data_IF_558441966213
#
_entry.id   IF_558441966213
#
_cell.length_a   1.000
_cell.length_b   1.000
_cell.length_c   1.000
_cell.angle_alpha   90.00
_cell.angle_beta   90.00
_cell.angle_gamma   90.00
#
_symmetry.space_group_name_H-M   'P 1'
#
loop_
_entity.id
_entity.type
_entity.pdbx_description
1 polymer ?
#
# COMPACT_ATOMS: atom_id res chain seq x y z
N UNK A 1 -20.33 -30.06 -18.28
CA UNK A 1 -20.81 -29.87 -16.79
C UNK A 1 -20.73 -28.86 -16.56
N UNK A 2 -21.22 -27.96 -16.04
CA UNK A 2 -21.00 -27.04 -15.11
C UNK A 2 -19.79 -26.86 -13.61
N UNK A 3 -19.10 -26.71 -13.72
CA UNK A 3 -17.82 -26.94 -12.42
C UNK A 3 -17.67 -25.36 -11.59
N UNK A 4 -17.56 -24.54 -12.34
CA UNK A 4 -17.26 -23.11 -11.66
C UNK A 4 -18.85 -22.13 -11.64
N UNK A 5 -19.04 -21.86 -10.63
CA UNK A 5 -20.09 -21.12 -10.34
C UNK A 5 -19.96 -19.25 -10.57
N UNK A 6 -21.20 -18.95 -11.25
CA UNK A 6 -20.51 -17.50 -11.41
C UNK A 6 -20.12 -16.30 -10.49
N UNK A 7 -20.40 -16.83 -9.30
CA UNK A 7 -19.63 -15.77 -8.37
C UNK A 7 -17.92 -16.12 -7.79
N UNK A 8 -17.90 -17.24 -8.63
CA UNK A 8 -16.03 -17.63 -8.40
C UNK A 8 -15.44 -17.22 -9.02
N UNK A 9 -16.36 -17.27 -10.14
CA UNK A 9 -15.39 -16.63 -11.74
C UNK A 9 -15.43 -15.26 -11.71
N UNK A 10 -16.75 -14.34 -10.89
CA UNK A 10 -16.61 -12.93 -10.83
C UNK A 10 -15.54 -12.51 -9.78
N UNK A 11 -15.52 -13.68 -8.99
CA UNK A 11 -14.60 -13.29 -7.78
C UNK A 11 -12.76 -13.07 -8.33
N UNK A 12 -12.84 -14.55 -9.05
CA UNK A 12 -11.41 -14.47 -9.84
C UNK A 12 -10.53 -13.23 -10.56
N UNK A 13 -11.76 -12.93 -11.42
CA UNK A 13 -11.13 -12.28 -12.79
C UNK A 13 -11.06 -10.66 -11.91
N UNK A 14 -12.05 -10.48 -10.94
CA UNK A 14 -11.72 -9.15 -10.29
C UNK A 14 -11.04 -9.19 -9.19
N UNK A 15 -10.51 -10.52 -8.53
CA UNK A 15 -9.20 -10.23 -8.14
C UNK A 15 -7.49 -10.20 -8.90
N UNK A 16 -7.80 -11.06 -9.67
CA UNK A 16 -7.02 -10.28 -10.97
C UNK A 16 -6.76 -9.28 -10.91
N UNK A 17 -7.65 -8.45 -11.75
CA UNK A 17 -7.73 -6.72 -11.92
C UNK A 17 -7.44 -6.16 -10.77
N UNK A 18 -7.71 -6.39 -9.54
CA UNK A 18 -7.26 -5.50 -8.64
C UNK A 18 -6.28 -5.71 -8.17
N UNK A 19 -5.29 -7.00 -8.37
CA UNK A 19 -3.84 -7.44 -7.89
C UNK A 19 -2.89 -6.50 -8.85
N UNK A 20 -3.53 -6.48 -10.24
CA UNK A 20 -2.82 -6.31 -11.23
C UNK A 20 -2.98 -4.48 -10.97
N UNK A 21 -3.67 -3.95 -10.78
CA UNK A 21 -3.68 -2.69 -10.58
C UNK A 21 -3.05 -2.14 -9.34
N UNK A 22 -2.76 -3.14 -8.45
CA UNK A 22 -2.05 -2.59 -6.69
C UNK A 22 -0.69 -2.83 -7.19
N UNK A 23 -0.26 -3.60 -8.01
CA UNK A 23 0.54 -4.38 -8.28
C UNK A 23 1.11 -3.29 -9.38
N UNK A 24 1.15 -2.12 -10.64
CA UNK A 24 0.99 -1.34 -11.28
C UNK A 24 1.17 -0.15 -10.71
N UNK A 25 0.45 0.46 -10.08
CA UNK A 25 0.64 1.50 -8.76
C UNK A 25 1.78 1.25 -7.88
N UNK A 26 1.71 0.40 -7.16
CA UNK A 26 2.85 0.06 -6.07
C UNK A 26 4.72 -0.24 -6.35
N UNK A 27 4.62 -1.02 -7.75
CA UNK A 27 5.69 -0.83 -8.41
C UNK A 27 6.10 -0.19 -9.50
N UNK A 28 5.44 -0.05 -10.05
CA UNK A 28 5.64 0.76 -11.42
C UNK A 28 4.94 2.51 -11.52
N UNK A 29 4.41 2.46 -10.61
CA UNK A 29 4.25 4.14 -11.00
C UNK A 29 3.95 5.18 -9.59
N UNK A 30 4.21 6.44 -10.09
CA UNK A 30 4.95 7.44 -9.02
C UNK A 30 3.73 7.28 -7.78
N UNK A 31 4.30 8.41 -7.02
CA UNK A 31 3.87 8.73 -5.37
C UNK A 31 1.94 9.04 -5.55
N UNK A 32 2.04 9.73 -6.67
CA UNK A 32 -0.22 10.25 -6.41
C UNK A 32 -0.50 9.05 -6.70
N UNK A 33 -0.16 7.74 -7.39
CA UNK A 33 -0.87 6.65 -7.32
C UNK A 33 -1.20 5.82 -5.66
N UNK A 34 -0.56 6.68 -4.81
CA UNK A 34 -1.25 5.93 -3.42
C UNK A 34 -2.58 5.64 -2.82
N UNK A 35 -3.15 6.29 -3.72
CA UNK A 35 -4.56 6.11 -3.63
C UNK A 35 -5.42 5.08 -4.17
N UNK A 36 -5.07 5.11 -5.52
CA UNK A 36 -5.16 3.76 -6.58
C UNK A 36 -4.96 2.58 -5.77
N UNK A 37 -3.38 2.37 -5.20
CA UNK A 37 -3.07 1.14 -4.58
C UNK A 37 -4.09 1.13 -3.69
N UNK A 38 -4.17 2.23 -2.56
CA UNK A 38 -4.60 1.38 -1.44
C UNK A 38 -6.20 1.05 -1.32
N UNK A 39 -6.91 2.05 -2.52
CA UNK A 39 -8.20 1.11 -3.45
C UNK A 39 -8.53 -0.07 -3.72
N UNK A 40 -7.16 -0.44 -4.39
CA UNK A 40 -6.97 -1.91 -5.15
C UNK A 40 -6.71 -2.82 -3.94
N UNK A 41 -5.67 -2.76 -2.73
CA UNK A 41 -5.69 -3.27 -1.85
C UNK A 41 -7.14 -3.80 -1.15
N UNK A 42 -8.13 -2.68 -1.10
CA UNK A 42 -9.58 -2.48 -0.12
C UNK A 42 -10.14 -3.43 -0.40
N UNK A 43 -10.50 -3.24 -2.35
CA UNK A 43 -10.88 -3.99 -3.25
C UNK A 43 -10.75 -5.69 -2.93
N UNK A 44 -9.58 -5.92 -2.67
CA UNK A 44 -8.97 -7.43 -2.72
C UNK A 44 -9.03 -7.68 -1.17
N UNK A 45 -8.99 -7.17 -0.20
CA UNK A 45 -9.28 -7.79 1.13
C UNK A 45 -10.87 -7.66 1.13
N UNK A 46 -11.97 -7.05 0.47
CA UNK A 46 -13.53 -7.16 0.64
C UNK A 46 -13.70 -8.84 -0.30
N UNK A 47 -12.89 -8.99 -1.61
CA UNK A 47 -13.38 -10.18 -2.42
C UNK A 47 -12.67 -11.26 -1.48
N UNK A 48 -11.54 -11.07 -0.64
CA UNK A 48 -11.04 -12.35 -0.15
C UNK A 48 -11.97 -12.46 1.44
N UNK A 49 -12.05 -11.48 2.01
CA UNK A 49 -13.35 -11.84 2.91
C UNK A 49 -14.82 -12.74 2.32
N UNK A 50 -15.46 -11.92 1.23
CA UNK A 50 -16.09 -12.64 0.35
C UNK A 50 -16.18 -14.25 -0.02
N UNK A 51 -15.14 -14.23 -0.68
CA UNK A 51 -14.43 -15.41 -1.41
C UNK A 51 -14.26 -16.34 0.22
N UNK A 52 -14.10 -16.55 1.68
CA UNK A 52 -13.86 -17.54 2.53
C UNK A 52 -14.99 -17.63 2.70
N UNK A 53 -16.16 -16.71 2.85
CA UNK A 53 -17.61 -17.24 3.27
C UNK A 53 -18.18 -17.66 2.62
N UNK A 54 -18.32 -17.86 0.85
CA UNK A 54 -18.52 -18.74 -0.07
C UNK A 54 -17.50 -19.63 0.25
N UNK A 55 -16.64 -19.89 0.43
CA UNK A 55 -16.07 -21.92 0.65
C UNK A 55 -16.45 -21.93 1.47
N UNK A 56 -17.37 -21.74 2.56
CA UNK A 56 -18.12 -22.66 3.57
C UNK A 56 -19.90 -22.64 3.02
N UNK A 57 -20.36 -21.73 2.29
CA UNK A 57 -21.60 -21.82 1.83
C UNK A 57 -22.29 -21.74 0.35
N UNK A 58 -21.19 -21.93 -0.34
CA UNK A 58 -21.13 -22.10 -1.43
C UNK A 58 -21.63 -23.57 -2.21
N UNK A 59 -21.28 -23.62 -3.49
CA UNK A 59 -21.44 -25.01 -3.66
C UNK A 59 -20.23 -26.06 -3.94
N UNK A 60 -20.24 -27.61 -3.75
CA UNK A 60 -19.48 -28.89 -3.76
C UNK A 60 -18.09 -27.71 -4.32
N UNK A 61 -18.21 -27.57 -5.49
CA UNK A 61 -17.15 -26.90 -6.48
C UNK A 61 -16.29 -25.55 -5.61
N UNK A 62 -17.13 -25.08 -4.89
CA UNK A 62 -16.40 -23.66 -4.11
C UNK A 62 -16.34 -24.16 -2.78
N UNK A 63 -16.56 -25.00 -2.13
CA UNK A 63 -16.48 -25.13 -0.57
C UNK A 63 -15.10 -25.88 -0.66
N UNK A 64 -14.03 -25.16 0.26
CA UNK A 64 -13.50 -25.76 1.28
C UNK A 64 -12.78 -26.77 1.07
N UNK A 65 -14.06 -27.48 2.14
CA UNK A 65 -14.07 -28.91 2.11
C UNK A 65 -14.26 -29.78 1.20
N UNK A 66 -14.25 -29.17 -0.36
CA UNK A 66 -14.85 -30.07 -1.09
C UNK A 66 -13.03 -30.03 -2.12
N UNK A 67 -12.49 -29.72 -1.76
CA UNK A 67 -10.86 -29.74 -2.67
C UNK A 67 -9.87 -29.50 -1.34
N UNK A 68 -10.29 -29.50 -0.48
CA UNK A 68 -8.75 -29.43 0.10
C UNK A 68 -8.54 -30.57 0.88
N UNK A 69 -7.67 -30.38 0.23
CA UNK A 69 -6.99 -32.24 1.03
C UNK A 69 -5.32 -32.27 1.61
N UNK A 70 -5.92 -33.20 2.62
CA UNK A 70 -4.20 -33.64 3.62
C UNK A 70 -2.48 -33.77 3.02
N UNK A 71 -1.63 -33.34 3.53
CA UNK A 71 -0.52 -33.62 3.21
C UNK A 71 -0.05 -35.18 2.25
N UNK A 72 -0.78 -35.79 2.77
CA UNK A 72 -0.68 -37.46 2.24
C UNK A 72 -0.99 -37.51 0.48
N UNK A 73 -1.92 -36.90 0.55
CA UNK A 73 -3.12 -36.65 -0.84
C UNK A 73 -2.22 -35.35 -1.91
N UNK A 74 -1.75 -34.95 -1.65
CA UNK A 74 -0.78 -34.07 -2.43
C UNK A 74 0.82 -34.76 -2.65
N UNK A 75 1.16 -35.67 -2.01
CA UNK A 75 2.64 -36.20 -2.05
C UNK A 75 1.94 -37.19 -2.65
N UNK A 76 1.16 -38.14 -2.95
CA UNK A 76 0.64 -38.89 -3.57
C UNK A 76 0.06 -38.40 -4.89
N UNK A 77 -0.63 -37.34 -5.21
CA UNK A 77 -0.94 -36.85 -6.75
C UNK A 77 0.51 -35.95 -6.81
N UNK A 78 1.43 -35.78 -6.25
CA UNK A 78 2.77 -35.51 -6.97
C UNK A 78 3.45 -37.03 -7.65
N UNK A 79 3.65 -37.82 -7.12
CA UNK A 79 3.92 -39.63 -7.28
C UNK A 79 3.01 -39.64 -8.63
N UNK A 80 2.01 -39.63 -8.75
CA UNK A 80 1.04 -39.79 -9.79
C UNK A 80 1.27 -38.91 -11.08
N UNK A 81 1.40 -37.36 -11.09
CA UNK A 81 1.96 -36.71 -11.92
C UNK A 81 3.10 -37.06 -12.38
N UNK A 82 4.36 -37.69 -11.50
CA UNK A 82 5.72 -38.11 -12.39
C UNK A 82 5.52 -39.52 -12.91
N UNK A 83 4.87 -40.58 -12.33
CA UNK A 83 4.53 -41.86 -13.37
C UNK A 83 3.85 -41.69 -14.55
N UNK A 84 2.90 -40.37 -14.57
CA UNK A 84 1.89 -40.46 -15.96
C UNK A 84 0.93 -40.79 -15.77
N UNK A 85 0.69 -41.59 -14.16
CA UNK A 85 -0.69 -41.88 -13.99
C UNK A 85 -2.05 -41.17 -13.06
N UNK A 86 -1.66 -39.96 -12.77
CA UNK A 86 -2.44 -39.04 -12.44
C UNK A 86 -3.77 -38.52 -12.96
N UNK A 87 -4.67 -38.96 -12.26
CA UNK A 87 -6.09 -38.99 -13.06
C UNK A 87 -6.55 -37.70 -13.20
N UNK A 88 -7.87 -37.44 -13.89
CA UNK A 88 -8.28 -35.85 -14.67
C UNK A 88 -9.22 -35.24 -13.33
N UNK A 89 -8.76 -33.96 -12.56
CA UNK A 89 -9.97 -33.55 -11.44
C UNK A 89 -10.73 -32.49 -12.67
N UNK A 90 -11.96 -32.41 -12.21
CA UNK A 90 -12.85 -31.73 -12.86
C UNK A 90 -13.00 -30.28 -11.79
N UNK A 91 -12.81 -30.68 -10.30
CA UNK A 91 -12.50 -29.63 -9.28
C UNK A 91 -11.04 -29.17 -9.60
N UNK A 92 -10.58 -29.09 -8.76
CA UNK A 92 -8.77 -28.75 -8.21
C UNK A 92 -8.66 -30.15 -8.08
N UNK A 93 -7.31 -30.19 -8.41
CA UNK A 93 -6.77 -31.47 -7.98
C UNK A 93 -6.01 -30.66 -6.67
N UNK A 94 -5.43 -31.79 -5.93
CA UNK A 94 -4.38 -31.33 -4.53
C UNK A 94 -3.29 -30.12 -4.63
N UNK A 95 -2.93 -29.94 -5.98
CA UNK A 95 -1.79 -29.27 -6.39
C UNK A 95 -2.73 -27.76 -6.44
N UNK A 96 -3.27 -27.82 -7.01
CA UNK A 96 -4.44 -26.68 -7.71
C UNK A 96 -5.28 -26.17 -6.23
N UNK A 97 -5.34 -26.88 -5.26
CA UNK A 97 -6.37 -26.74 -3.97
C UNK A 97 -5.03 -26.26 -2.83
N UNK A 98 -3.97 -26.81 -3.08
CA UNK A 98 -3.09 -26.09 -1.98
C UNK A 98 -2.77 -24.39 -2.57
N UNK A 99 -2.25 -24.30 -3.69
CA UNK A 99 -2.44 -23.00 -4.61
C UNK A 99 -2.94 -22.30 -4.09
N UNK A 100 -4.46 -22.03 -4.52
CA UNK A 100 -5.49 -21.80 -4.05
C UNK A 100 -5.42 -21.07 -2.72
N UNK A 101 -5.12 -21.67 -1.57
CA UNK A 101 -5.11 -21.23 -0.11
C UNK A 101 -3.63 -20.71 -0.04
N UNK A 102 -2.69 -20.73 -1.04
CA UNK A 102 -1.32 -20.17 -0.49
C UNK A 102 -1.54 -18.60 -1.39
N UNK A 103 -1.83 -18.26 -2.52
CA UNK A 103 -2.87 -17.27 -2.92
C UNK A 103 -3.65 -16.08 -2.14
N UNK A 104 -4.87 -17.00 -1.80
CA UNK A 104 -5.69 -16.24 -0.58
C UNK A 104 -5.20 -15.79 0.65
N UNK A 105 -3.98 -17.00 1.11
CA UNK A 105 -3.34 -16.24 2.21
C UNK A 105 -2.19 -15.45 2.02
N UNK A 106 -1.54 -15.12 0.82
CA UNK A 106 -1.04 -14.26 0.56
C UNK A 106 -1.73 -13.21 0.38
N UNK A 107 -2.61 -13.03 -0.10
CA UNK A 107 -3.74 -11.54 -0.61
C UNK A 107 -4.06 -11.44 0.94
N UNK A 108 -4.54 -12.29 1.57
CA UNK A 108 -4.96 -11.56 3.16
C UNK A 108 -3.48 -11.50 3.97
N UNK A 109 -2.55 -11.64 3.70
CA UNK A 109 -1.53 -11.39 4.23
C UNK A 109 -1.34 -9.92 3.84
N UNK A 110 -1.00 -9.69 2.53
CA UNK A 110 -1.17 -8.07 1.83
C UNK A 110 -2.58 -7.07 2.87
N UNK A 111 -3.12 -7.79 2.31
CA UNK A 111 -5.00 -6.45 2.97
C UNK A 111 -4.37 -6.50 4.56
N UNK A 112 -3.18 -7.13 5.26
CA UNK A 112 -3.42 -6.94 7.17
C UNK A 112 -2.19 -6.21 6.77
N UNK A 113 -1.29 -6.01 6.17
CA UNK A 113 0.22 -5.24 6.38
C UNK A 113 0.10 -4.30 5.77
N UNK A 114 -0.51 -4.09 4.52
CA UNK A 114 -0.98 -2.89 3.88
C UNK A 114 -1.37 -2.05 4.87
N UNK A 115 -2.82 -2.39 6.01
CA UNK A 115 -3.53 -1.91 6.37
C UNK A 115 -2.39 -1.21 7.54
N UNK A 116 -1.86 -2.06 8.46
CA UNK A 116 -0.61 -0.81 9.63
C UNK A 116 0.58 -0.25 8.57
N UNK A 117 0.64 -0.84 7.47
CA UNK A 117 1.88 0.15 6.92
C UNK A 117 1.40 1.35 6.75
N UNK A 118 0.00 1.23 5.97
CA UNK A 118 -0.52 2.80 5.82
C UNK A 118 -0.81 3.58 6.88
N UNK A 119 -1.48 2.54 8.28
CA UNK A 119 -1.37 3.69 9.27
C UNK A 119 0.24 4.04 9.90
N UNK A 120 0.80 3.42 10.12
CA UNK A 120 2.24 3.35 10.46
C UNK A 120 3.35 4.82 9.59
N UNK A 121 3.23 4.19 8.12
CA UNK A 121 4.34 4.94 7.13
C UNK A 121 3.21 6.48 7.00
N UNK A 122 2.24 6.12 6.39
CA UNK A 122 1.21 7.51 5.40
C UNK A 122 0.29 8.02 6.60
N UNK A 123 0.41 7.19 7.98
CA UNK A 123 -0.46 8.38 8.96
C UNK A 123 -1.86 8.74 8.45
N UNK A 124 -2.40 7.07 8.04
CA UNK A 124 -3.65 7.64 7.52
C UNK A 124 -4.77 5.97 7.30
N UNK A 125 -5.34 6.19 7.54
CA UNK A 125 -6.33 5.11 7.73
C UNK A 125 -6.75 4.42 8.84
N UNK A 126 -7.37 3.20 9.07
CA UNK A 126 -7.73 2.87 10.38
C UNK A 126 -7.34 2.48 11.57
N UNK A 127 -5.65 2.38 11.47
CA UNK A 127 -3.97 2.39 12.06
C UNK A 127 -3.68 3.57 11.90
N UNK A 128 -3.89 4.42 12.09
CA UNK A 128 -2.99 5.83 12.10
C UNK A 128 -3.12 6.16 13.21
N UNK A 129 -3.94 6.28 14.24
CA UNK A 129 -4.09 6.35 15.75
C UNK A 129 -3.47 5.99 16.51
N UNK A 130 -3.02 4.84 16.36
CA UNK A 130 -2.42 3.95 17.06
C UNK A 130 -0.99 3.25 16.90
N UNK A 131 -0.30 3.23 15.26
CA UNK A 131 0.82 2.77 14.67
C UNK A 131 1.85 3.67 14.73
N UNK A 132 3.00 3.51 15.06
CA UNK A 132 3.77 4.22 15.22
C UNK A 132 4.86 4.14 13.94
N UNK A 133 5.19 4.86 13.64
CA UNK A 133 6.42 5.05 11.79
C UNK A 133 6.91 3.77 12.34
N UNK A 134 8.15 3.50 13.23
CA UNK A 134 8.89 2.53 13.00
C UNK A 134 8.15 1.04 13.21
N UNK A 135 7.03 0.56 13.78
CA UNK A 135 6.04 -0.62 13.57
C UNK A 135 5.99 -0.54 11.87
N UNK A 136 5.35 0.73 11.58
CA UNK A 136 4.84 0.47 10.15
C UNK A 136 5.60 0.38 8.71
N UNK A 137 6.60 0.90 9.45
CA UNK A 137 8.01 0.90 8.48
C UNK A 137 8.57 -0.54 8.36
N UNK A 138 8.33 -1.36 9.54
CA UNK A 138 8.89 -2.66 9.66
C UNK A 138 7.84 -3.44 9.03
N UNK A 139 6.58 -3.07 9.32
CA UNK A 139 5.77 -4.29 8.38
C UNK A 139 5.56 -3.61 6.94
N UNK A 140 5.98 -2.61 6.21
CA UNK A 140 6.06 -2.50 4.96
C UNK A 140 6.94 -2.77 4.36
N UNK A 141 8.33 -3.65 4.93
CA UNK A 141 9.11 -4.08 4.52
C UNK A 141 8.44 -5.86 4.32
N UNK A 142 7.70 -6.41 5.29
CA UNK A 142 6.90 -7.47 5.28
C UNK A 142 6.08 -7.21 4.40
N UNK A 143 5.14 -6.25 3.65
CA UNK A 143 4.19 -5.80 2.87
C UNK A 143 5.21 -6.51 1.25
N UNK A 144 6.08 -5.60 1.01
CA UNK A 144 6.79 -5.52 0.05
C UNK A 144 7.18 -7.02 -0.32
N UNK A 145 7.59 -7.68 0.71
CA UNK A 145 8.42 -9.15 0.64
C UNK A 145 7.20 -9.96 0.15
N UNK A 146 5.75 -10.08 1.02
CA UNK A 146 4.47 -10.30 0.58
C UNK A 146 4.14 -10.25 -0.66
N UNK A 147 4.42 -9.41 -1.18
CA UNK A 147 4.24 -8.61 -3.02
C UNK A 147 4.75 -9.44 -3.71
N UNK A 148 5.95 -8.94 -3.67
CA UNK A 148 7.29 -10.03 -4.50
C UNK A 148 6.98 -11.69 -4.73
N UNK A 149 6.47 -12.13 -3.00
CA UNK A 149 6.43 -13.45 -2.55
C UNK A 149 4.62 -13.99 -3.53
N UNK A 150 3.63 -13.11 -3.23
CA UNK A 150 2.65 -13.31 -4.37
C UNK A 150 2.34 -13.13 -5.99
N UNK A 151 3.39 -12.10 -6.84
CA UNK A 151 3.75 -12.30 -7.60
C UNK A 151 4.22 -13.81 -8.08
N UNK A 152 5.06 -14.50 -7.15
CA UNK A 152 6.20 -15.50 -7.71
C UNK A 152 4.85 -16.67 -7.40
N UNK A 153 3.72 -16.68 -6.44
CA UNK A 153 2.92 -17.43 -6.63
C UNK A 153 2.18 -17.36 -7.80
N UNK A 154 1.73 -16.28 -8.71
CA UNK A 154 0.94 -16.33 -9.42
C UNK A 154 1.32 -16.61 -10.72
N UNK A 155 2.66 -16.72 -10.84
CA UNK A 155 3.43 -16.84 -12.18
C UNK A 155 3.30 -18.44 -11.86
N UNK A 156 3.72 -19.23 -10.99
CA UNK A 156 3.81 -20.39 -10.64
C UNK A 156 2.35 -21.56 -10.85
N UNK A 157 1.07 -20.20 -10.64
CA UNK A 157 -0.31 -20.77 -11.01
C UNK A 157 -0.69 -20.72 -12.12
N UNK A 158 -0.14 -19.71 -12.68
CA UNK A 158 -0.28 -19.18 -14.35
C UNK A 158 0.42 -20.85 -15.36
N UNK A 159 1.98 -20.81 -15.07
CA UNK A 159 2.58 -22.10 -15.16
C UNK A 159 1.84 -23.28 -15.14
N UNK A 160 1.65 -23.46 -13.90
CA UNK A 160 0.54 -25.07 -13.25
C UNK A 160 -0.90 -24.52 -14.01
N UNK A 161 -1.48 -23.72 -14.80
CA UNK A 161 -2.84 -23.85 -15.45
C UNK A 161 -2.41 -24.01 -16.95
N UNK A 162 -1.13 -23.60 -17.73
CA UNK A 162 -0.70 -24.01 -18.84
C UNK A 162 -0.61 -25.46 -19.07
N UNK A 163 0.57 -26.14 -17.89
CA UNK A 163 1.05 -27.49 -17.65
C UNK A 163 -0.05 -28.39 -17.71
N UNK A 164 -0.59 -28.09 -16.64
CA UNK A 164 -2.58 -28.94 -16.60
C UNK A 164 -3.41 -28.83 -17.77
N UNK A 165 -3.58 -27.53 -18.32
CA UNK A 165 -4.49 -27.40 -19.79
C UNK A 165 -3.80 -28.26 -20.84
N UNK A 166 -2.24 -28.57 -20.83
CA UNK A 166 -1.66 -29.30 -21.87
C UNK A 166 -1.85 -31.00 -21.60
N UNK A 167 -1.35 -31.11 -20.24
CA UNK A 167 -1.56 -32.84 -20.14
C UNK A 167 -2.98 -33.31 -19.85
N UNK A 168 -3.83 -32.58 -19.45
CA UNK A 168 -5.67 -33.20 -19.70
C UNK A 168 -6.20 -32.73 -20.95
N UNK A 169 -5.52 -32.58 -21.68
CA UNK A 169 -6.15 -31.61 -23.30
C UNK A 169 -7.57 -30.84 -22.69
N UNK A 170 -7.15 -29.74 -22.31
CA UNK A 170 -8.83 -29.40 -21.85
C UNK A 170 -8.25 -27.77 -21.55
N UNK A 171 -8.93 -26.91 -21.79
CA UNK A 171 -7.95 -24.88 -21.93
C UNK A 171 -8.51 -24.61 -20.53
N UNK A 172 -8.08 -24.85 -19.32
CA UNK A 172 -8.31 -24.53 -17.91
C UNK A 172 -8.69 -23.16 -18.30
N UNK A 173 -8.11 -22.07 -18.58
CA UNK A 173 -8.56 -20.57 -18.36
C UNK A 173 -10.31 -20.27 -18.87
N UNK A 174 -10.18 -20.99 -20.09
CA UNK A 174 -11.52 -20.63 -20.95
C UNK A 174 -12.30 -21.34 -19.45
N UNK A 175 -12.29 -22.22 -19.30
CA UNK A 175 -13.44 -22.81 -18.22
C UNK A 175 -13.50 -22.23 -17.03
N UNK A 176 -12.48 -21.14 -16.75
CA UNK A 176 -12.75 -20.24 -15.83
C UNK A 176 -13.64 -19.15 -16.30
N UNK A 177 -13.41 -18.77 -17.27
CA UNK A 177 -14.47 -17.75 -18.31
C UNK A 177 -15.67 -18.40 -17.98
N UNK A 178 -16.10 -19.63 -18.86
CA UNK A 178 -17.35 -20.31 -19.18
C UNK A 178 -18.29 -20.77 -17.80
N UNK A 179 -17.59 -21.30 -17.48
CA UNK A 179 -17.82 -22.18 -15.99
C UNK A 179 -17.82 -23.65 -16.12
N UNK A 180 -17.54 -24.16 -17.37
CA UNK A 180 -17.77 -25.45 -18.27
C UNK A 180 -16.54 -26.00 -18.09
N UNK A 181 -16.59 -27.39 -17.96
CA UNK A 181 -15.36 -28.97 -18.14
C UNK A 181 -16.52 -29.51 -18.88
N UNK A 182 -15.79 -30.44 -20.14
CA UNK A 182 -16.47 -31.83 -20.58
C UNK A 182 -16.42 -32.89 -19.01
N UNK A 183 -17.29 -33.73 -19.30
CA UNK A 183 -17.06 -34.39 -18.34
C UNK A 183 -16.46 -36.10 -18.93
N UNK A 184 -16.12 -36.81 -18.22
CA UNK A 184 -15.21 -38.29 -18.55
C UNK A 184 -15.48 -39.16 -17.85
N UNK A 185 -15.65 -40.20 -18.23
CA UNK A 185 -16.11 -41.83 -17.42
C UNK A 185 -15.37 -41.65 -16.05
N UNK A 186 -13.84 -41.27 -15.90
CA UNK A 186 -12.80 -41.59 -15.11
C UNK A 186 -12.63 -40.20 -14.32
N UNK A 187 -13.58 -39.44 -14.53
CA UNK A 187 -12.97 -37.64 -14.10
C UNK A 187 -13.17 -37.93 -12.08
N UNK A 188 -12.49 -37.27 -11.29
CA UNK A 188 -12.88 -37.29 -10.10
C UNK A 188 -13.49 -35.87 -9.86
N UNK A 189 -14.83 -36.09 -9.34
CA UNK A 189 -15.99 -35.38 -9.64
C UNK A 189 -15.83 -34.44 -8.15
N UNK A 190 -16.44 -33.46 -7.99
CA UNK A 190 -16.59 -32.40 -6.43
C UNK A 190 -17.62 -32.60 -5.95
N UNK A 191 -17.41 -33.81 -4.59
CA UNK A 191 -18.42 -33.17 -3.62
C UNK A 191 -19.84 -32.78 -3.86
N UNK A 192 -21.04 -33.62 -4.32
CA UNK A 192 -22.18 -32.63 -4.82
C UNK A 192 -22.48 -32.26 -3.54
N UNK A 193 -22.42 -30.81 -3.39
CA UNK A 193 -23.61 -29.86 -2.40
C UNK A 193 -24.07 -28.74 -2.50
N UNK A 194 -25.32 -28.37 -2.53
CA UNK A 194 -25.97 -27.06 -2.96
C UNK A 194 -25.79 -26.02 -2.52
N UNK A 195 -25.47 -24.88 -2.86
CA UNK A 195 -25.65 -23.18 -2.56
C UNK A 195 -26.28 -22.80 -1.38
N UNK A 196 -25.92 -22.01 -0.80
CA UNK A 196 -26.84 -21.16 0.13
C UNK A 196 -26.43 -19.86 -0.36
N UNK A 197 -27.45 -19.13 -1.13
CA UNK A 197 -26.20 -18.13 -1.93
C UNK A 197 -26.95 -17.00 -1.28
N UNK A 198 -27.92 -16.86 -0.76
CA UNK A 198 -28.97 -15.85 -0.04
C UNK A 198 -28.11 -15.98 1.67
N UNK A 199 -27.77 -16.37 2.23
CA UNK A 199 -27.32 -16.74 3.32
C UNK A 199 -25.61 -16.35 3.05
N UNK A 200 -25.38 -16.90 2.20
CA UNK A 200 -23.83 -15.92 1.91
C UNK A 200 -23.78 -14.54 1.43
N UNK A 201 -24.86 -14.35 0.92
CA UNK A 201 -24.67 -12.69 0.15
C UNK A 201 -24.89 -12.04 1.40
N UNK A 202 -26.09 -12.48 2.16
CA UNK A 202 -26.43 -11.59 3.93
C UNK A 202 -25.17 -11.34 4.72
N UNK A 203 -24.49 -12.83 5.30
CA UNK A 203 -23.63 -13.01 5.85
C UNK A 203 -21.59 -12.12 5.51
N UNK A 204 -21.93 -12.38 4.21
CA UNK A 204 -20.56 -11.58 3.37
C UNK A 204 -21.09 -9.80 3.60
N UNK A 205 -22.07 -9.22 3.70
CA UNK A 205 -22.85 -7.85 3.61
C UNK A 205 -22.51 -7.85 5.03
N UNK A 206 -23.13 -8.20 6.00
CA UNK A 206 -23.11 -8.12 7.59
C UNK A 206 -21.68 -8.05 7.95
N UNK A 207 -20.47 -9.29 7.20
CA UNK A 207 -19.31 -8.89 7.58
C UNK A 207 -18.67 -7.84 7.32
N UNK A 208 -18.88 -7.28 5.70
CA UNK A 208 -18.22 -6.22 5.20
C UNK A 208 -18.33 -4.87 5.97
N UNK A 209 -20.10 -5.09 5.87
CA UNK A 209 -21.01 -3.40 6.79
C UNK A 209 -20.30 -3.17 8.07
N UNK A 210 -20.01 -4.68 8.82
CA UNK A 210 -19.72 -4.26 10.17
C UNK A 210 -18.09 -3.95 9.77
N UNK A 211 -17.28 -4.48 9.20
CA UNK A 211 -15.75 -4.59 8.78
C UNK A 211 -16.10 -2.62 8.64
N UNK A 212 -16.48 -2.54 7.58
CA UNK A 212 -16.17 -1.06 6.97
C UNK A 212 -16.60 0.32 7.99
N UNK A 213 -17.77 -0.11 8.78
CA UNK A 213 -18.56 0.42 9.80
C UNK A 213 -17.29 1.04 11.25
N UNK A 214 -16.69 -0.26 11.91
CA UNK A 214 -15.42 -0.67 12.55
C UNK A 214 -13.84 0.21 12.21
N UNK A 215 -13.93 -0.11 11.00
CA UNK A 215 -12.61 0.77 9.98
C UNK A 215 -12.74 2.38 10.14
N UNK A 216 -14.13 2.67 9.84
CA UNK A 216 -14.45 4.03 9.56
C UNK A 216 -14.26 4.74 10.90
N UNK A 217 -15.20 4.26 11.69
CA UNK A 217 -14.82 5.19 13.03
C UNK A 217 -13.64 5.02 13.73
N UNK A 218 -12.59 3.88 13.16
CA UNK A 218 -11.29 4.05 13.81
C UNK A 218 -10.25 4.86 12.90
N UNK A 219 -10.78 4.96 11.31
CA UNK A 219 -9.98 6.21 10.54
C UNK A 219 -10.76 7.64 11.06
N UNK A 220 -11.31 7.70 11.65
CA UNK A 220 -11.78 9.26 12.11
C UNK A 220 -10.97 9.62 13.33
N UNK A 221 -10.43 8.84 13.85
CA UNK A 221 -9.62 9.14 14.97
C UNK A 221 -8.44 9.94 14.69
N UNK A 222 -7.75 10.98 15.36
CA UNK A 222 -6.79 11.56 15.13
C UNK A 222 -5.35 10.68 14.88
N UNK A 223 -4.45 10.99 13.50
CA UNK A 223 -3.48 10.26 13.69
C UNK A 223 -2.61 10.58 14.75
N UNK A 224 -1.88 9.77 14.76
CA UNK A 224 -0.52 9.21 16.16
C UNK A 224 1.07 10.45 15.46
N UNK A 225 0.99 11.33 16.30
CA UNK A 225 2.12 11.84 16.02
C UNK A 225 2.52 12.90 14.58
N UNK A 226 0.79 13.14 14.27
CA UNK A 226 1.25 13.93 12.73
C UNK A 226 0.22 15.51 13.22
N UNK A 227 1.32 16.32 12.83
CA UNK A 227 0.80 18.07 12.91
C UNK A 227 -0.38 18.41 12.54
N UNK A 228 -1.18 18.65 13.87
CA UNK A 228 -2.46 19.16 13.53
C UNK A 228 -2.38 21.13 13.42
N UNK A 229 -1.86 21.27 14.33
CA UNK A 229 -1.88 22.90 14.47
C UNK A 229 -1.78 23.97 13.70
N UNK A 230 -2.58 24.90 12.94
CA UNK A 230 -2.03 26.10 12.15
C UNK A 230 -0.34 26.06 13.06
N UNK A 231 0.53 26.59 11.81
CA UNK A 231 1.90 27.50 11.77
C UNK A 231 1.46 28.49 13.40
N UNK A 232 2.28 28.86 14.14
CA UNK A 232 2.40 30.24 15.07
C UNK A 232 1.92 31.42 13.94
N UNK A 233 1.48 32.47 13.76
CA UNK A 233 0.97 33.72 12.96
C UNK A 233 2.48 34.26 13.18
N UNK A 234 2.95 34.44 13.63
CA UNK A 234 4.28 35.47 14.01
C UNK A 234 5.81 34.53 13.01
N UNK A 235 5.36 33.04 13.83
CA UNK A 235 6.47 32.42 12.84
C UNK A 235 6.02 32.25 11.17
N UNK A 236 4.74 31.84 11.32
CA UNK A 236 4.29 32.87 9.40
C UNK A 236 4.80 33.84 8.92
N UNK A 237 4.63 35.14 9.56
CA UNK A 237 4.87 36.04 8.96
C UNK A 237 6.75 36.21 8.86
N UNK A 238 7.12 35.78 9.94
CA UNK A 238 8.92 36.23 9.88
C UNK A 238 9.39 34.96 9.09
N UNK A 239 9.02 33.76 9.27
CA UNK A 239 10.16 32.83 8.63
C UNK A 239 9.24 32.59 6.77
N UNK A 240 8.10 33.30 6.53
CA UNK A 240 7.81 33.35 5.25
C UNK A 240 8.24 34.56 4.51
N UNK A 241 8.92 35.74 5.19
CA UNK A 241 8.77 36.79 4.19
C UNK A 241 10.16 36.56 2.79
N UNK A 242 11.20 35.66 2.71
CA UNK A 242 11.62 35.13 1.76
C UNK A 242 11.40 34.14 1.04
N UNK A 243 10.77 32.59 2.00
CA UNK A 243 10.39 31.52 1.37
C UNK A 243 9.31 30.76 1.81
N UNK A 244 8.31 30.00 1.75
CA UNK A 244 7.68 28.98 2.39
C UNK A 244 8.13 29.01 3.69
N UNK A 245 6.91 29.12 4.82
CA UNK A 245 7.03 28.62 6.23
C UNK A 245 7.69 26.90 5.95
N UNK A 246 8.45 26.69 6.42
CA UNK A 246 8.91 25.76 6.48
C UNK A 246 7.87 25.36 7.56
N UNK A 247 7.35 23.83 7.85
CA UNK A 247 7.13 23.50 9.03
C UNK A 247 8.11 22.76 9.89
N UNK A 248 8.22 23.23 11.37
CA UNK A 248 9.30 22.79 12.53
C UNK A 248 9.27 21.31 12.58
N UNK A 249 8.80 20.54 11.76
CA UNK A 249 8.65 18.64 11.96
C UNK A 249 9.79 18.56 11.09
N UNK A 250 10.49 19.22 10.09
CA UNK A 250 10.84 19.02 8.96
C UNK A 250 12.38 19.10 9.32
N UNK A 251 13.22 19.91 10.60
CA UNK A 251 14.36 20.10 11.24
C UNK A 251 14.16 19.42 12.90
N UNK A 252 15.49 18.87 13.27
CA UNK A 252 15.55 18.23 14.66
C UNK A 252 15.81 19.56 15.45
N UNK A 253 15.62 19.68 16.95
CA UNK A 253 16.20 20.48 17.37
C UNK A 253 17.21 21.34 17.59
N UNK A 254 18.14 20.51 17.03
CA UNK A 254 19.63 20.35 17.37
C UNK A 254 20.30 21.81 16.13
N UNK A 255 19.38 21.28 14.59
CA UNK A 255 19.27 22.00 13.80
C UNK A 255 18.23 23.09 13.92
N UNK A 256 17.62 23.44 14.53
CA UNK A 256 16.46 24.56 14.75
C UNK A 256 17.65 25.29 15.77
N UNK A 257 17.90 25.21 17.25
CA UNK A 257 19.05 26.14 17.86
C UNK A 257 20.07 26.48 16.53
N UNK A 258 21.23 25.38 16.25
CA UNK A 258 21.78 26.08 14.98
C UNK A 258 21.56 26.93 13.94
N UNK A 259 19.80 26.92 13.69
CA UNK A 259 19.62 27.89 12.56
C UNK A 259 19.26 29.17 13.11
N UNK A 260 18.38 29.31 14.52
CA UNK A 260 18.08 30.67 15.49
C UNK A 260 19.75 31.45 15.63
N UNK A 261 20.65 30.84 16.54
CA UNK A 261 21.89 31.07 16.79
C UNK A 261 22.21 31.65 15.35
N UNK A 262 22.14 31.91 14.46
CA UNK A 262 22.76 31.96 12.88
C UNK A 262 22.29 33.04 11.76
N UNK A 263 20.90 33.50 12.74
CA UNK A 263 19.98 34.42 11.86
C UNK A 263 20.60 35.76 10.70
N UNK A 264 22.01 36.11 11.87
CA UNK A 264 22.53 37.17 11.12
C UNK A 264 23.14 36.82 9.62
N UNK A 265 23.31 35.42 9.36
CA UNK A 265 23.49 34.78 8.23
C UNK A 265 22.54 33.69 7.77
N UNK A 266 21.47 33.87 7.52
CA UNK A 266 20.82 32.63 7.03
C UNK A 266 21.18 32.96 5.35
N UNK A 267 21.88 31.95 4.63
CA UNK A 267 22.01 31.64 3.76
C UNK A 267 22.27 32.95 2.55
N UNK A 268 23.17 33.66 3.04
CA UNK A 268 23.77 35.07 2.71
C UNK A 268 23.01 36.16 2.94
N UNK A 269 21.95 36.23 3.68
CA UNK A 269 20.72 37.22 3.83
C UNK A 269 20.59 37.04 5.44
N UNK A 270 20.37 38.57 5.72
CA UNK A 270 19.77 38.87 7.46
C UNK A 270 18.72 38.34 7.71
N UNK A 271 18.15 37.44 8.47
CA UNK A 271 17.16 37.48 8.96
C UNK A 271 16.99 37.17 10.30
N UNK A 272 17.69 38.45 11.04
CA UNK A 272 17.69 38.38 12.55
C UNK A 272 16.01 39.41 13.00
N UNK A 273 15.87 38.92 13.89
CA UNK A 273 14.62 39.38 14.68
C UNK A 273 15.32 40.36 15.75
N UNK A 274 14.15 41.03 16.38
CA UNK A 274 14.81 41.28 18.29
C UNK A 274 14.71 39.96 19.17
N UNK A 275 15.54 40.33 19.93
CA UNK A 275 15.77 39.43 20.99
C UNK A 275 14.30 38.96 21.81
N UNK A 276 13.41 38.90 21.75
CA UNK A 276 11.66 38.79 22.22
C UNK A 276 11.63 37.75 21.12
N UNK A 277 11.40 38.39 19.85
CA UNK A 277 10.55 37.53 18.84
C UNK A 277 11.62 36.07 18.81
N UNK A 278 12.64 36.51 18.35
CA UNK A 278 13.34 35.48 18.55
C UNK A 278 13.56 34.61 19.54
N UNK A 279 13.61 34.49 20.82
CA UNK A 279 12.99 34.01 21.53
C UNK A 279 11.82 33.06 21.72
N UNK A 280 10.84 33.87 21.66
CA UNK A 280 9.77 32.85 21.41
C UNK A 280 9.34 31.98 20.31
N UNK A 281 9.92 32.63 19.28
CA UNK A 281 9.78 31.71 17.70
C UNK A 281 10.95 30.35 17.70
N UNK A 282 11.67 30.74 18.98
CA UNK A 282 12.93 29.23 19.11
C UNK A 282 12.10 28.56 19.83
N UNK A 283 11.45 29.08 20.95
CA UNK A 283 10.96 28.13 21.55
C UNK A 283 9.53 27.23 21.20
N UNK A 284 9.28 28.02 20.40
CA UNK A 284 7.75 27.39 19.77
C UNK A 284 8.32 26.70 18.78
N UNK A 285 9.28 26.74 18.17
CA UNK A 285 10.16 25.65 16.77
C UNK A 285 10.73 24.32 17.44
N UNK A 286 11.47 24.46 18.13
CA UNK A 286 11.85 23.67 19.13
C UNK A 286 10.76 22.60 20.18
N UNK A 287 9.50 23.42 20.35
CA UNK A 287 8.57 22.50 21.16
C UNK A 287 7.87 21.53 19.58
N UNK A 288 7.88 22.38 18.72
CA UNK A 288 7.15 21.33 17.24
C UNK A 288 8.43 20.92 16.54
N UNK A 289 9.35 20.42 16.96
CA UNK A 289 10.84 20.23 15.76
C UNK A 289 10.20 18.74 15.71
N UNK A 290 11.21 18.35 14.62
CA UNK A 290 11.05 17.09 14.48
C UNK A 290 10.71 15.76 15.35
N UNK A 291 11.77 15.68 16.41
CA UNK A 291 11.16 15.09 17.57
C UNK A 291 9.69 15.05 18.43
N UNK A 292 9.10 15.86 18.09
CA UNK A 292 7.66 16.17 18.58
C UNK A 292 6.54 14.98 17.71
N UNK A 293 7.05 14.67 16.80
CA UNK A 293 6.42 13.91 15.28
C UNK A 293 6.68 13.05 14.84
N UNK A 294 6.09 11.69 14.72
CA UNK A 294 6.13 10.40 13.91
C UNK A 294 5.73 10.20 12.88
N UNK A 295 5.68 11.57 11.65
CA UNK A 295 5.44 11.26 10.18
C UNK A 295 6.47 10.45 9.49
N UNK A 296 6.89 9.61 8.32
CA UNK A 296 8.11 10.31 7.38
C UNK A 296 8.93 10.71 7.45
N UNK A 297 8.29 11.84 6.98
CA UNK A 297 9.09 13.03 7.22
C UNK A 297 10.06 13.36 8.69
N UNK A 298 9.13 13.50 9.41
CA UNK A 298 10.16 14.21 10.60
C UNK A 298 10.92 12.78 10.93
N UNK A 299 10.62 11.28 11.22
CA UNK A 299 11.68 10.36 11.43
C UNK A 299 12.87 10.31 10.33
N UNK A 300 12.70 10.77 9.07
CA UNK A 300 13.93 11.25 7.99
C UNK A 300 14.44 12.22 8.33
N UNK A 301 14.33 13.18 8.89
CA UNK A 301 14.83 14.35 8.87
C UNK A 301 15.33 14.48 10.20
N UNK A 302 14.87 13.63 11.16
CA UNK A 302 15.42 14.03 12.51
C UNK A 302 16.85 13.48 12.57
N UNK A 303 17.50 13.11 12.02
CA UNK A 303 18.91 12.88 12.27
C UNK A 303 20.06 14.16 11.23
N UNK A 304 21.23 14.83 11.91
CA UNK A 304 21.60 16.48 11.87
C UNK A 304 22.39 15.89 10.82
N UNK A 305 22.50 16.58 9.68
CA UNK A 305 24.07 15.93 8.64
C UNK A 305 24.74 16.89 8.91
N UNK A 306 25.96 17.10 9.90
CA UNK A 306 26.69 17.52 10.00
C UNK A 306 27.90 18.93 8.98
N UNK A 307 27.58 18.53 7.63
CA UNK A 307 27.79 18.90 6.68
C UNK A 307 27.15 20.29 6.27
N UNK A 308 25.68 20.38 6.65
CA UNK A 308 24.69 21.05 6.20
C UNK A 308 23.09 20.97 6.89
N UNK A 309 23.42 21.44 8.46
CA UNK A 309 22.86 21.32 9.80
C UNK A 309 21.71 21.91 9.38
N UNK A 310 21.08 22.20 9.02
CA UNK A 310 19.76 23.05 8.62
C UNK A 310 19.15 22.47 7.15
N UNK A 311 20.26 22.45 6.41
CA UNK A 311 19.35 22.70 4.68
C UNK A 311 18.68 20.97 4.43
N UNK A 312 17.90 21.54 4.20
CA UNK A 312 16.37 20.05 4.09
C UNK A 312 16.81 19.24 2.84
N UNK A 313 17.20 20.20 1.89
CA UNK A 313 17.64 19.72 0.48
C UNK A 313 19.17 18.90 0.13
N UNK A 314 20.00 19.31 1.31
CA UNK A 314 21.26 18.56 1.00
C UNK A 314 21.33 17.31 1.99
N UNK A 315 20.20 16.91 2.56
CA UNK A 315 20.40 15.93 3.12
C UNK A 315 20.03 14.64 2.47
N UNK A 316 20.43 13.26 2.10
CA UNK A 316 20.67 12.36 1.71
C UNK A 316 19.61 11.59 1.06
N UNK A 317 18.69 11.66 2.07
CA UNK A 317 16.81 11.52 2.16
C UNK A 317 16.27 12.06 1.28
N UNK A 318 16.52 13.25 0.94
CA UNK A 318 16.06 13.99 0.12
C UNK A 318 16.02 13.91 -1.23
N UNK A 319 17.77 13.92 -1.16
CA UNK A 319 18.18 13.57 -2.71
C UNK A 319 17.90 12.67 -3.13
N UNK A 320 17.53 11.57 -2.46
CA UNK A 320 17.08 10.22 -2.75
C UNK A 320 15.94 10.09 -3.25
N UNK A 321 15.15 10.53 -2.25
CA UNK A 321 13.68 10.84 -2.44
C UNK A 321 13.15 11.45 -3.64
N UNK A 322 13.96 12.40 -4.26
CA UNK A 322 13.72 13.39 -5.48
C UNK A 322 14.38 13.20 -6.94
N UNK A 323 15.23 11.90 -6.51
CA UNK A 323 16.30 11.77 -7.83
C UNK A 323 16.14 11.31 -9.21
N UNK A 324 14.25 10.94 -9.06
CA UNK A 324 14.36 11.09 -10.37
C UNK A 324 13.24 12.23 -11.03
N UNK A 325 13.40 12.96 -10.31
CA UNK A 325 12.71 14.72 -10.92
C UNK A 325 13.80 15.44 -11.75
N UNK A 326 13.44 15.76 -12.81
CA UNK A 326 14.51 16.34 -13.33
C UNK A 326 14.82 17.45 -12.85
N UNK A 327 15.99 18.30 -12.99
CA UNK A 327 16.33 19.39 -12.46
C UNK A 327 15.66 20.50 -13.13
N UNK A 328 15.03 20.61 -14.91
CA UNK A 328 14.49 21.33 -15.58
C UNK A 328 13.28 21.34 -14.31
N UNK A 329 12.63 20.68 -14.23
CA UNK A 329 11.09 20.84 -13.13
C UNK A 329 11.61 21.61 -12.00
N UNK A 330 12.63 21.71 -11.36
CA UNK A 330 12.95 22.90 -10.10
C UNK A 330 13.36 23.99 -10.48
N UNK A 331 13.56 24.40 -11.71
CA UNK A 331 14.60 25.37 -12.55
C UNK A 331 13.69 26.10 -12.71
N UNK A 332 12.21 25.39 -13.17
CA UNK A 332 11.58 25.99 -13.86
C UNK A 332 10.22 26.92 -13.18
N UNK A 333 9.77 27.52 -13.72
CA UNK A 333 8.85 28.98 -13.12
C UNK A 333 8.08 28.63 -12.39
N UNK A 334 7.03 27.30 -12.67
CA UNK A 334 6.14 26.86 -11.69
C UNK A 334 7.05 26.43 -10.41
N UNK A 335 8.23 26.20 -10.08
CA UNK A 335 8.89 25.46 -8.70
C UNK A 335 9.88 26.59 -8.30
N UNK A 336 11.05 27.22 -9.47
CA UNK A 336 11.72 28.15 -8.74
C UNK A 336 12.87 27.41 -8.01
N UNK A 337 12.92 27.01 -7.00
CA UNK A 337 13.62 25.87 -6.62
C UNK A 337 13.45 24.85 -5.65
N UNK A 338 14.12 24.46 -5.30
CA UNK A 338 14.41 22.67 -4.82
C UNK A 338 13.96 23.34 -3.37
N UNK A 339 13.85 24.25 -2.68
CA UNK A 339 13.45 24.95 -1.56
C UNK A 339 11.64 24.88 -1.27
N UNK A 340 11.21 24.97 -2.97
CA UNK A 340 9.48 25.79 -2.90
C UNK A 340 8.51 24.07 -2.72
N UNK A 341 8.64 23.41 -1.46
CA UNK A 341 8.07 22.15 -1.44
C UNK A 341 6.72 22.51 -1.95
N UNK A 342 5.74 23.71 -1.58
CA UNK A 342 4.46 23.69 -1.87
C UNK A 342 4.35 24.05 -3.38
N UNK A 343 4.69 24.21 -3.96
CA UNK A 343 4.91 23.79 -5.20
C UNK A 343 4.47 22.21 -5.81
N UNK A 344 5.51 21.39 -4.79
CA UNK A 344 4.49 20.28 -5.52
C UNK A 344 4.15 19.14 -4.23
N UNK A 345 4.00 19.67 -3.27
CA UNK A 345 3.52 19.13 -2.36
C UNK A 345 1.99 20.10 -1.78
N UNK A 346 1.06 20.07 -1.62
CA UNK A 346 -0.32 20.47 -1.29
C UNK A 346 -0.40 20.50 -0.02
N UNK A 347 0.40 19.43 1.10
CA UNK A 347 0.39 19.70 2.37
C UNK A 347 1.83 20.20 3.37
N UNK A 348 2.58 20.58 2.18
CA UNK A 348 3.84 21.05 2.94
C UNK A 348 3.99 21.75 4.14
N UNK A 349 2.60 22.98 3.82
CA UNK A 349 3.03 23.61 5.00
C UNK A 349 2.40 22.86 6.42
N UNK A 350 1.63 22.01 6.39
CA UNK A 350 1.01 21.22 7.99
C UNK A 350 2.69 19.96 7.99
N UNK A 351 3.33 20.26 7.07
CA UNK A 351 4.57 19.30 7.59
C UNK A 351 4.01 17.45 7.42
N UNK A 352 2.98 17.37 6.61
CA UNK A 352 2.29 16.02 6.19
C UNK A 352 3.04 15.43 5.41
N UNK A 353 3.11 15.78 4.39
CA UNK A 353 3.91 15.18 2.84
C UNK A 353 2.59 13.99 2.40
N UNK A 354 1.86 14.29 2.30
CA UNK A 354 1.29 12.47 2.34
C UNK A 354 1.56 12.43 0.36
N UNK A 355 1.93 10.82 -0.05
CA UNK A 355 1.70 10.90 -1.24
C UNK A 355 0.39 11.35 -2.11
N UNK A 356 -0.68 11.12 -1.68
CA UNK A 356 -1.50 11.02 -2.66
C UNK A 356 -1.75 12.95 -2.96
N UNK A 357 -1.04 13.71 -2.31
CA UNK A 357 -1.37 15.08 -2.58
C UNK A 357 -0.09 15.77 -3.27
N UNK A 358 0.90 14.75 -3.58
CA UNK A 358 1.68 15.68 -4.76
C UNK A 358 1.17 15.66 -6.09
N UNK A 359 1.66 16.48 -6.70
CA UNK A 359 1.23 16.64 -8.16
C UNK A 359 2.69 17.74 -8.08
N UNK A 360 3.34 16.89 -9.58
CA UNK A 360 4.61 17.49 -10.02
C UNK A 360 4.11 18.62 -11.77
N UNK A 361 4.69 19.76 -10.99
CA UNK A 361 4.45 20.78 -12.54
C UNK A 361 5.11 19.73 -13.85
N UNK A 362 4.59 19.95 -15.05
CA UNK A 362 4.87 19.49 -16.12
C UNK A 362 6.48 20.78 -16.50
N UNK A 363 7.28 19.88 -16.94
CA UNK A 363 8.46 20.64 -17.09
C UNK A 363 8.38 22.09 -17.80
N UNK A 364 8.55 23.54 -17.75
CA UNK A 364 8.03 24.61 -18.61
C UNK A 364 9.44 24.28 -19.70
N UNK A 365 9.05 24.43 -20.88
CA UNK A 365 9.83 24.50 -22.04
C UNK A 365 10.69 25.61 -21.72
N UNK A 366 11.86 25.32 -21.50
CA UNK A 366 12.85 26.66 -21.55
C UNK A 366 12.55 27.54 -22.71
N UNK A 367 11.71 28.78 -23.12
CA UNK A 367 11.68 29.61 -23.96
C UNK A 367 12.62 30.54 -24.20
N UNK A 368 14.02 30.12 -25.36
CA UNK A 368 14.79 30.51 -25.55
C UNK A 368 15.12 32.50 -25.10
#
# INVERSE_FOLDING_TARGET
>A
MRVWDPFVRIFHWTLVAAVAVAAATGLLADAPWIDVHVWAGTVMAGLVAARVVWGFLGPGSARFAGFVVGPRAVLAHLRELRTGTAGRHLGHNPLGALMVLALLAAAAGLALTGVVAYGGVLKAGPLAFTTGYTDGRAVLEVHELLAYFLLALIALHVAGVVFESRRSHENLARAMVTGRKPARPDDHLPAARPARPVAAAALALATLGIAAAGLGTLAARPPLGVPTAALDPAYAAECAACHVAYHPSLLPRASWTALFDGLDDHFGEDASLDPATTGRLRAWALANAAEAYDTKAANRLRAVEPAAPFTITGTRFWQRTHADIPDSVFAGSAVVSKGNCEACHADARAGRFYPGNIRIPAPTESHP
#
